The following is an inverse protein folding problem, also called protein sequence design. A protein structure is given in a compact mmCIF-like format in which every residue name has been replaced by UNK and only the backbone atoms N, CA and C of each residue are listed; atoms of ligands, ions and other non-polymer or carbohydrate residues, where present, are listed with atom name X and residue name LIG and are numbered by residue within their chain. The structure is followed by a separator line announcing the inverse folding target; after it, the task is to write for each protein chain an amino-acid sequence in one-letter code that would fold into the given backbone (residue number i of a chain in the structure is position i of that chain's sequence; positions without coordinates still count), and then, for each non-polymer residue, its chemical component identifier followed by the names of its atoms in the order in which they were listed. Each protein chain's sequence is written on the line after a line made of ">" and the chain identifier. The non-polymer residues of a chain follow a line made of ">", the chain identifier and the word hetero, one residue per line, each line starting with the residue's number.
data_IF_652823955509
#
_entry.id   IF_652823955509
#
_cell.length_a   1.000
_cell.length_b   1.000
_cell.length_c   1.000
_cell.angle_alpha   90.00
_cell.angle_beta   90.00
_cell.angle_gamma   90.00
#
_symmetry.space_group_name_H-M   'P 1'
#
loop_
_entity.id
_entity.type
_entity.pdbx_description
1 polymer ?
#
# COMPACT_ATOMS: atom_id res chain seq x y z
N UNK A 1 16.68 -22.01 16.10
CA UNK A 1 17.82 -21.44 15.46
C UNK A 1 17.78 -19.97 15.94
N UNK A 2 18.46 -19.26 17.21
CA UNK A 2 18.20 -18.14 17.15
C UNK A 2 19.48 -17.36 16.15
N UNK A 3 18.34 -16.35 15.39
CA UNK A 3 19.33 -15.22 14.55
C UNK A 3 20.02 -14.93 15.28
N UNK A 4 21.70 -15.01 14.99
CA UNK A 4 22.82 -14.27 15.85
C UNK A 4 23.09 -12.61 15.48
N UNK A 5 22.19 -12.25 14.57
CA UNK A 5 21.43 -10.52 14.65
C UNK A 5 20.64 -10.12 15.18
N UNK A 6 19.70 -10.64 16.16
CA UNK A 6 18.80 -10.27 16.77
C UNK A 6 18.40 -9.02 17.68
N UNK A 7 18.14 -7.92 17.03
CA UNK A 7 18.24 -6.71 18.13
C UNK A 7 18.43 -6.98 19.76
N UNK A 8 19.38 -6.66 20.84
CA UNK A 8 19.15 -6.90 21.96
C UNK A 8 18.43 -6.40 22.79
N UNK A 9 17.06 -6.99 23.32
CA UNK A 9 15.86 -6.09 24.15
C UNK A 9 16.71 -5.26 25.09
N UNK A 10 16.46 -4.24 25.11
CA UNK A 10 16.56 -3.04 26.32
C UNK A 10 15.45 -3.05 26.90
N UNK A 11 15.61 -3.41 28.13
CA UNK A 11 14.31 -3.12 29.21
C UNK A 11 14.35 -1.56 29.97
N UNK A 12 13.40 -1.51 29.75
CA UNK A 12 12.70 0.07 30.45
C UNK A 12 11.46 0.52 29.95
N UNK A 13 10.98 1.22 30.67
CA UNK A 13 9.71 2.03 30.81
C UNK A 13 9.17 3.29 29.46
N UNK A 14 10.45 3.76 28.97
CA UNK A 14 10.18 5.01 27.86
C UNK A 14 11.01 4.31 26.61
N UNK A 15 11.02 3.47 25.43
CA UNK A 15 11.25 3.45 24.51
C UNK A 15 10.45 3.60 22.77
N UNK A 16 11.69 3.91 22.35
CA UNK A 16 11.54 4.58 20.91
C UNK A 16 12.09 3.26 20.06
N UNK A 17 11.21 2.86 19.00
CA UNK A 17 11.27 2.08 18.31
C UNK A 17 11.35 2.73 16.70
N UNK A 18 12.44 1.94 15.87
CA UNK A 18 12.78 2.94 15.15
C UNK A 18 12.22 2.44 13.71
N UNK A 19 11.03 3.38 13.32
CA UNK A 19 10.42 3.20 11.82
C UNK A 19 11.18 2.46 10.67
N UNK A 20 12.72 2.66 10.37
CA UNK A 20 13.33 1.96 9.57
C UNK A 20 13.44 0.94 9.00
N UNK A 21 12.62 -0.57 9.74
CA UNK A 21 12.88 -1.81 9.68
C UNK A 21 11.51 -1.86 9.76
N UNK A 22 10.71 -3.36 8.54
CA UNK A 22 9.72 -3.74 8.94
C UNK A 22 9.16 -4.24 10.38
N UNK A 23 10.24 -5.16 10.52
CA UNK A 23 9.83 -5.50 11.71
C UNK A 23 9.33 -4.89 13.21
N UNK A 24 9.17 -3.50 12.82
CA UNK A 24 8.79 -2.71 14.01
C UNK A 24 7.51 -2.20 13.79
N UNK A 25 6.65 -2.57 12.92
CA UNK A 25 4.98 -2.74 12.53
C UNK A 25 4.72 -4.06 12.84
N UNK A 26 5.23 -5.24 13.59
CA UNK A 26 5.03 -6.46 14.10
C UNK A 26 4.67 -6.01 15.44
N UNK A 27 6.26 -5.45 16.47
CA UNK A 27 6.42 -5.13 17.71
C UNK A 27 4.88 -4.23 17.57
N UNK A 28 5.02 -3.17 17.17
CA UNK A 28 4.06 -2.28 17.07
C UNK A 28 2.22 -2.45 17.44
N UNK A 29 2.16 -3.40 16.43
CA UNK A 29 0.86 -4.04 16.31
C UNK A 29 0.55 -4.83 17.73
N UNK A 30 1.76 -5.88 18.19
CA UNK A 30 1.82 -6.57 19.23
C UNK A 30 1.76 -5.38 20.59
N UNK A 31 2.16 -4.34 20.48
CA UNK A 31 1.72 -3.28 21.54
C UNK A 31 0.66 -3.00 21.73
N UNK A 32 0.24 -2.28 20.58
CA UNK A 32 -1.64 -1.85 20.62
C UNK A 32 -2.29 -2.84 21.55
N UNK A 33 -2.40 -4.12 20.80
CA UNK A 33 -3.01 -5.55 21.14
C UNK A 33 -3.00 -5.69 22.45
N UNK A 34 -2.00 -5.56 23.38
CA UNK A 34 -1.52 -5.68 24.91
C UNK A 34 -2.13 -4.42 25.53
N UNK A 35 -3.08 -3.30 24.44
CA UNK A 35 -3.39 -1.94 25.31
C UNK A 35 -2.71 -1.09 25.53
N UNK A 36 -1.42 -1.30 24.92
CA UNK A 36 -0.20 0.11 25.19
C UNK A 36 -0.94 0.77 24.25
N UNK A 37 -0.38 2.42 24.36
CA UNK A 37 -0.41 3.42 23.23
C UNK A 37 0.82 4.08 22.86
N UNK A 38 0.53 3.71 21.59
CA UNK A 38 2.03 3.88 20.80
C UNK A 38 2.06 5.48 20.19
N UNK A 39 2.78 6.21 19.75
CA UNK A 39 2.76 7.25 19.56
C UNK A 39 4.29 7.66 18.21
N UNK A 40 3.78 8.47 16.95
CA UNK A 40 5.10 8.51 16.23
C UNK A 40 5.13 9.84 16.49
N UNK A 41 6.85 9.82 16.75
CA UNK A 41 7.95 11.08 16.71
C UNK A 41 7.89 12.37 15.65
N UNK A 42 6.50 13.04 15.70
CA UNK A 42 6.42 13.95 14.71
C UNK A 42 7.85 14.92 14.25
N UNK A 43 8.61 15.10 15.26
CA UNK A 43 10.05 16.05 14.96
C UNK A 43 10.90 14.89 14.57
N UNK A 44 10.92 13.54 15.00
CA UNK A 44 11.92 12.92 13.90
C UNK A 44 11.91 12.50 12.52
N UNK A 45 13.05 12.39 11.79
CA UNK A 45 12.92 12.71 10.21
C UNK A 45 12.33 11.24 9.99
N UNK A 46 12.30 9.91 10.70
CA UNK A 46 12.20 9.17 10.44
C UNK A 46 10.64 8.84 10.96
N UNK A 47 9.88 9.51 11.70
CA UNK A 47 8.92 9.41 12.64
C UNK A 47 8.93 8.08 13.18
N UNK A 48 9.74 7.63 13.78
CA UNK A 48 10.04 6.42 14.78
C UNK A 48 9.17 6.55 15.94
N UNK A 49 8.73 4.90 16.49
CA UNK A 49 7.65 5.16 17.40
C UNK A 49 8.37 5.45 18.45
N UNK A 50 7.08 5.46 19.14
CA UNK A 50 7.39 5.44 20.97
C UNK A 50 6.57 4.57 21.68
N UNK A 51 6.53 4.40 22.91
CA UNK A 51 5.83 3.58 23.75
C UNK A 51 6.22 3.57 25.28
N UNK A 52 5.24 3.88 26.04
CA UNK A 52 5.71 3.80 27.31
C UNK A 52 4.56 2.95 28.12
N UNK A 53 5.67 2.88 29.48
CA UNK A 53 4.56 1.72 30.51
C UNK A 53 5.15 0.85 30.97
N UNK A 54 4.83 -0.35 31.39
CA UNK A 54 5.55 -1.16 31.78
C UNK A 54 6.49 -2.14 31.36
N UNK A 55 7.96 -1.64 32.24
CA UNK A 55 8.95 -2.13 31.43
C UNK A 55 9.22 -3.70 30.72
N UNK A 56 8.77 -4.60 31.66
CA UNK A 56 8.39 -5.93 31.68
C UNK A 56 7.64 -6.37 30.59
N UNK A 57 6.61 -6.02 30.60
CA UNK A 57 5.82 -5.91 29.52
C UNK A 57 6.04 -5.39 27.96
N UNK A 58 6.78 -4.51 27.83
CA UNK A 58 7.26 -3.99 27.04
C UNK A 58 8.48 -5.26 26.37
N UNK A 59 9.47 -5.32 27.10
CA UNK A 59 10.52 -6.08 26.80
C UNK A 59 9.90 -7.17 26.62
N UNK A 60 8.77 -8.15 26.92
CA UNK A 60 8.45 -9.22 26.71
C UNK A 60 7.99 -9.27 25.40
N UNK A 61 7.55 -7.78 24.85
CA UNK A 61 6.97 -8.03 23.48
C UNK A 61 7.98 -7.50 22.32
N UNK A 62 8.73 -6.76 23.07
CA UNK A 62 10.10 -6.87 22.10
C UNK A 62 11.33 -8.35 22.37
N UNK A 63 11.47 -9.32 22.77
CA UNK A 63 11.74 -10.11 23.05
C UNK A 63 10.82 -11.59 21.25
N UNK A 64 9.54 -11.09 21.93
CA UNK A 64 8.76 -11.50 20.64
C UNK A 64 8.73 -11.34 19.12
N UNK A 65 8.89 -9.96 19.14
CA UNK A 65 8.83 -9.56 17.96
C UNK A 65 10.01 -8.08 18.05
N UNK A 66 11.18 -9.09 17.63
CA UNK A 66 13.02 -7.90 17.85
C UNK A 66 13.21 -7.37 16.84
N UNK A 67 12.75 -6.00 17.20
CA UNK A 67 12.89 -4.76 16.52
C UNK A 67 13.93 -4.07 16.77
N UNK A 68 14.92 -2.77 15.69
CA UNK A 68 15.72 -2.00 16.66
C UNK A 68 15.17 -0.93 17.77
N UNK A 69 15.49 -0.64 19.02
CA UNK A 69 14.75 0.11 19.87
C UNK A 69 15.66 0.78 20.37
N UNK A 70 15.68 1.81 21.85
CA UNK A 70 16.33 2.49 22.12
C UNK A 70 15.71 2.84 23.43
N UNK A 71 16.28 2.66 24.74
CA UNK A 71 15.67 3.72 25.49
C UNK A 71 15.74 5.27 25.55
N UNK A 72 14.81 6.19 26.33
CA UNK A 72 14.82 7.56 26.48
C UNK A 72 14.59 7.95 28.04
N UNK A 73 14.98 8.88 28.32
CA UNK A 73 14.44 9.29 29.55
C UNK A 73 12.95 10.27 29.53
N UNK A 74 12.44 10.13 28.18
CA UNK A 74 10.97 10.91 28.44
C UNK A 74 9.98 11.34 27.17
N UNK A 75 9.12 11.36 27.29
CA UNK A 75 8.32 11.10 25.96
C UNK A 75 9.23 12.52 25.55
N UNK A 76 8.04 12.87 23.99
CA UNK A 76 8.70 14.33 22.88
C UNK A 76 7.26 14.78 22.77
N UNK A 77 8.03 16.00 22.83
CA UNK A 77 6.55 17.63 22.75
C UNK A 77 5.94 17.28 21.78
N UNK A 78 6.19 16.68 20.26
CA UNK A 78 4.98 16.57 19.29
C UNK A 78 5.15 15.07 19.23
N UNK A 79 4.04 14.64 19.20
CA UNK A 79 3.77 12.78 18.87
C UNK A 79 1.87 12.96 18.75
N UNK A 80 2.00 12.29 17.32
CA UNK A 80 0.74 11.55 16.69
C UNK A 80 0.68 9.95 17.29
N UNK A 81 -0.38 9.74 18.04
CA UNK A 81 -1.44 8.64 18.70
C UNK A 81 -1.05 7.53 17.39
N UNK A 82 -0.80 6.48 16.85
CA UNK A 82 -0.91 5.44 16.43
C UNK A 82 -2.25 4.63 16.78
N UNK A 83 -3.19 4.61 15.75
CA UNK A 83 -4.70 4.23 16.17
C UNK A 83 -4.46 3.17 14.91
N UNK A 84 -5.23 1.40 15.29
CA UNK A 84 -4.93 0.71 13.89
C UNK A 84 -6.40 1.35 13.45
N UNK A 85 -6.66 0.97 11.87
CA UNK A 85 -7.61 1.10 11.23
C UNK A 85 -8.51 -0.28 10.77
N UNK A 86 -9.65 -0.28 10.93
CA UNK A 86 -10.23 -1.56 10.24
C UNK A 86 -10.44 -1.55 8.96
N UNK A 87 -9.33 -2.68 8.21
CA UNK A 87 -8.92 -2.66 7.33
C UNK A 87 -9.70 -3.92 6.26
N UNK A 88 -10.55 -3.74 5.14
CA UNK A 88 -11.17 -4.50 4.14
C UNK A 88 -10.56 -4.93 3.00
N UNK A 89 -9.95 -6.18 3.27
CA UNK A 89 -9.19 -6.76 2.16
C UNK A 89 -9.83 -7.01 1.11
N UNK A 90 -9.73 -6.85 -0.35
CA UNK A 90 -10.33 -7.59 -1.31
C UNK A 90 -10.18 -8.35 -1.71
N UNK A 91 -10.69 -9.67 -1.81
CA UNK A 91 -10.65 -11.05 -2.80
C UNK A 91 -11.76 -11.00 -3.64
N UNK A 92 -11.82 -10.90 -4.71
CA UNK A 92 -12.21 -11.47 -5.87
C UNK A 92 -12.49 -12.96 -6.31
N UNK A 93 -13.44 -13.41 -6.42
CA UNK A 93 -13.83 -15.15 -6.37
C UNK A 93 -12.68 -15.60 -7.95
N UNK A 94 -12.88 -15.26 -8.79
CA UNK A 94 -12.89 -15.36 -10.40
C UNK A 94 -11.15 -15.77 -10.39
N UNK A 95 -10.99 -17.45 -10.65
CA UNK A 95 -9.57 -17.78 -10.67
C UNK A 95 -8.94 -17.15 -9.65
N UNK A 96 -9.25 -16.59 -8.36
CA UNK A 96 -8.06 -16.12 -7.97
C UNK A 96 -7.65 -14.58 -7.62
N UNK A 97 -6.94 -14.43 -6.52
CA UNK A 97 -5.90 -13.10 -7.19
C UNK A 97 -4.44 -13.17 -6.22
N UNK A 98 -3.34 -13.95 -7.03
CA UNK A 98 -1.99 -14.12 -6.30
C UNK A 98 -1.77 -12.73 -5.79
N UNK A 99 -1.91 -11.64 -6.19
CA UNK A 99 -1.23 -10.33 -5.54
C UNK A 99 -1.80 -10.01 -4.35
N UNK A 100 -3.68 -10.44 -4.22
CA UNK A 100 -4.04 -10.56 -2.71
C UNK A 100 -3.62 -11.36 -1.67
N UNK A 101 -2.96 -12.82 -1.87
CA UNK A 101 -2.64 -13.84 -1.04
C UNK A 101 -1.59 -13.18 -0.75
N UNK A 102 -0.63 -12.61 -1.22
CA UNK A 102 0.78 -11.99 -0.97
C UNK A 102 0.69 -10.60 -0.15
N UNK A 103 -0.62 -10.16 -0.75
CA UNK A 103 -0.56 -8.74 0.73
C UNK A 103 -1.16 -9.03 2.00
N UNK A 104 -1.91 -10.60 1.41
CA UNK A 104 -2.62 -10.92 3.31
C UNK A 104 -1.30 -11.73 4.16
N UNK A 105 -0.39 -12.15 3.24
CA UNK A 105 1.20 -12.44 4.16
C UNK A 105 1.55 -11.59 4.58
N UNK A 106 1.58 -10.42 4.42
CA UNK A 106 2.55 -9.48 4.54
C UNK A 106 1.73 -8.78 5.96
N UNK A 107 0.46 -9.08 6.07
CA UNK A 107 -0.47 -8.11 6.95
C UNK A 107 -0.46 -9.16 7.79
N UNK A 108 -0.33 -10.45 7.86
CA UNK A 108 -0.30 -11.38 8.61
C UNK A 108 1.02 -11.52 9.67
N UNK A 109 2.26 -11.39 8.67
CA UNK A 109 3.58 -11.73 9.44
C UNK A 109 3.50 -10.26 10.13
N UNK A 110 3.01 -9.75 9.77
CA UNK A 110 3.27 -8.17 10.58
C UNK A 110 2.32 -8.03 11.59
N UNK A 111 1.33 -8.66 12.17
CA UNK A 111 0.14 -8.77 12.71
C UNK A 111 -1.02 -7.57 12.45
N UNK A 112 -1.02 -7.25 11.51
CA UNK A 112 -2.22 -6.20 11.16
C UNK A 112 -3.62 -7.31 10.79
N UNK A 113 -4.24 -6.93 11.51
CA UNK A 113 -6.09 -7.33 11.75
C UNK A 113 -6.77 -6.77 10.47
N UNK A 114 -7.27 -8.23 9.67
CA UNK A 114 -8.05 -7.64 8.23
C UNK A 114 -9.27 -8.27 8.12
N UNK A 115 -9.97 -8.06 7.66
CA UNK A 115 -11.45 -8.66 6.83
C UNK A 115 -11.41 -8.85 5.22
N UNK A 116 -11.28 -10.21 5.49
CA UNK A 116 -11.81 -10.10 3.60
C UNK A 116 -12.75 -10.07 3.21
N UNK A 117 -12.88 -9.38 1.81
CA UNK A 117 -13.93 -8.87 1.19
C UNK A 117 -14.59 -9.53 -0.09
N UNK A 118 -15.29 -9.95 -0.33
CA UNK A 118 -15.14 -10.55 -1.55
C UNK A 118 -16.49 -9.29 -2.14
N UNK A 119 -17.03 -9.78 -3.99
CA UNK A 119 -17.65 -8.68 -4.48
C UNK A 119 -19.61 -8.29 -3.97
N UNK A 120 -20.18 -8.74 -3.29
CA UNK A 120 -21.14 -9.03 -2.47
C UNK A 120 -20.68 -8.29 -1.24
N UNK A 121 -19.55 -8.30 -0.64
CA UNK A 121 -19.82 -7.25 0.26
C UNK A 121 -19.29 -5.92 0.12
N UNK A 122 -18.58 -5.34 -1.02
CA UNK A 122 -18.90 -4.34 -1.64
C UNK A 122 -19.83 -3.57 -2.13
N UNK A 123 -20.49 -4.73 -3.04
CA UNK A 123 -22.01 -4.26 -3.57
C UNK A 123 -22.58 -3.32 -2.34
N UNK A 124 -23.08 -4.20 -1.38
CA UNK A 124 -23.97 -4.12 -0.34
C UNK A 124 -23.39 -2.64 0.61
N UNK A 125 -21.71 -2.33 0.39
CA UNK A 125 -21.47 -1.01 1.39
C UNK A 125 -19.81 -1.75 2.13
N UNK A 126 -19.49 -0.46 2.36
CA UNK A 126 -18.20 -0.73 3.30
C UNK A 126 -18.34 -0.38 4.84
N UNK A 127 -19.67 0.06 4.82
CA UNK A 127 -20.13 0.76 6.45
C UNK A 127 -19.07 -0.09 7.54
N UNK A 128 -18.53 0.37 8.28
CA UNK A 128 -17.45 0.43 9.00
C UNK A 128 -16.03 -0.30 9.32
N UNK A 129 -15.37 -0.47 7.77
CA UNK A 129 -14.57 -0.05 7.26
C UNK A 129 -13.73 1.21 7.23
N UNK A 130 -12.59 1.30 7.41
CA UNK A 130 -11.80 2.56 7.46
C UNK A 130 -10.65 2.35 6.49
N UNK A 131 -10.28 1.54 6.06
CA UNK A 131 -9.29 1.08 4.63
C UNK A 131 -10.09 -0.05 3.65
N UNK A 132 -9.88 0.44 2.38
CA UNK A 132 -10.11 -0.62 1.15
C UNK A 132 -8.67 -0.93 0.67
N UNK A 133 -8.18 -2.25 0.44
CA UNK A 133 -7.04 -2.67 -0.06
C UNK A 133 -7.40 -3.27 -1.67
N UNK A 134 -6.90 -2.48 -2.61
CA UNK A 134 -7.57 -3.06 -4.08
C UNK A 134 -5.88 -3.97 -4.59
N UNK A 135 -5.80 -5.01 -4.35
CA UNK A 135 -4.62 -5.84 -4.54
C UNK A 135 -4.48 -5.51 -6.06
N UNK A 136 -3.23 -5.91 -6.87
CA UNK A 136 -3.19 -5.31 -8.38
C UNK A 136 -3.71 -6.71 -8.86
N UNK A 137 -4.67 -6.39 -9.92
CA UNK A 137 -5.59 -6.78 -10.64
C UNK A 137 -6.00 -5.27 -11.88
N UNK A 138 -6.22 -6.30 -13.05
CA UNK A 138 -6.77 -5.60 -14.18
C UNK A 138 -8.49 -4.98 -13.65
N UNK A 139 -8.35 -3.83 -14.74
CA UNK A 139 -10.19 -3.24 -14.61
C UNK A 139 -10.93 -4.52 -15.06
N UNK A 140 -11.19 -5.34 -15.64
CA UNK A 140 -12.01 -6.58 -16.19
C UNK A 140 -12.33 -7.39 -15.46
N UNK A 141 -11.07 -7.33 -14.91
CA UNK A 141 -11.31 -8.56 -13.82
C UNK A 141 -11.59 -8.16 -11.82
N UNK A 142 -11.44 -7.07 -11.77
CA UNK A 142 -12.37 -6.14 -10.77
C UNK A 142 -13.61 -6.12 -10.83
N UNK A 143 -13.81 -5.35 -12.05
CA UNK A 143 -15.06 -5.59 -12.65
C UNK A 143 -16.24 -6.64 -12.53
N UNK A 144 -15.30 -7.52 -13.40
CA UNK A 144 -15.41 -9.09 -13.65
C UNK A 144 -15.82 -9.27 -15.01
N UNK A 145 -15.40 -10.96 -15.33
CA UNK A 145 -15.59 -11.05 -16.66
C UNK A 145 -16.80 -10.50 -17.76
N UNK A 146 -18.15 -10.21 -17.06
CA UNK A 146 -19.08 -9.89 -17.80
C UNK A 146 -19.05 -8.42 -18.11
N UNK A 147 -18.42 -7.49 -17.44
CA UNK A 147 -17.97 -6.38 -18.11
C UNK A 147 -16.61 -6.01 -18.33
N UNK A 148 -15.88 -7.29 -18.46
CA UNK A 148 -14.49 -7.10 -19.37
C UNK A 148 -14.16 -6.76 -20.75
N UNK A 149 -14.24 -6.19 -21.07
CA UNK A 149 -13.78 -5.22 -22.98
C UNK A 149 -12.51 -5.35 -23.38
N UNK A 150 -11.14 -5.52 -22.28
CA UNK A 150 -10.56 -5.71 -22.86
C UNK A 150 -9.47 -6.67 -23.08
N UNK A 151 -8.91 -6.30 -24.18
CA UNK A 151 -8.44 -8.18 -25.02
C UNK A 151 -7.11 -9.06 -24.05
N UNK A 152 -6.98 -8.54 -23.01
CA UNK A 152 -5.71 -9.11 -21.68
C UNK A 152 -6.90 -9.82 -21.02
N UNK A 153 -7.87 -9.60 -20.38
CA UNK A 153 -8.57 -10.14 -19.88
C UNK A 153 -9.40 -11.25 -20.67
N UNK A 154 -9.95 -10.93 -21.86
CA UNK A 154 -9.99 -12.05 -22.73
C UNK A 154 -9.11 -13.47 -23.42
N UNK A 155 -7.93 -13.16 -23.43
CA UNK A 155 -6.70 -14.20 -23.73
C UNK A 155 -6.08 -14.78 -22.58
N UNK A 156 -6.49 -13.86 -20.92
CA UNK A 156 -5.56 -14.92 -19.94
C UNK A 156 -6.97 -15.61 -19.49
N UNK A 157 -8.64 -15.58 -19.89
CA UNK A 157 -9.55 -16.31 -19.69
C UNK A 157 -9.53 -17.51 -20.74
N UNK A 158 -8.73 -17.53 -21.76
CA UNK A 158 -9.20 -18.26 -23.00
C UNK A 158 -8.89 -19.95 -22.26
N UNK A 159 -8.11 -20.12 -21.23
CA UNK A 159 -7.73 -21.31 -20.66
C UNK A 159 -8.31 -21.45 -19.50
N UNK A 160 -9.49 -20.85 -18.86
CA UNK A 160 -10.15 -21.10 -18.02
C UNK A 160 -11.56 -21.34 -18.52
N UNK A 161 -11.93 -22.83 -17.93
CA UNK A 161 -12.84 -23.39 -18.63
C UNK A 161 -14.18 -22.91 -17.78
N UNK A 162 -15.40 -23.46 -18.34
CA UNK A 162 -16.99 -22.56 -18.07
C UNK A 162 -16.85 -22.75 -16.30
N UNK A 163 -17.20 -21.63 -15.84
CA UNK A 163 -17.14 -21.69 -14.00
C UNK A 163 -18.59 -21.34 -13.42
N UNK A 164 -18.92 -22.20 -12.59
CA UNK A 164 -20.49 -21.92 -12.18
C UNK A 164 -20.76 -20.23 -12.39
N UNK A 165 -22.07 -20.08 -12.55
CA UNK A 165 -22.62 -18.33 -12.07
C UNK A 165 -21.83 -17.74 -11.16
N UNK A 166 -22.06 -18.47 -9.85
CA UNK A 166 -22.06 -17.76 -8.55
C UNK A 166 -20.59 -17.53 -8.35
N UNK A 167 -19.31 -17.65 -9.39
CA UNK A 167 -18.05 -17.90 -9.08
C UNK A 167 -17.71 -16.85 -10.38
N UNK A 168 -18.20 -16.63 -11.49
CA UNK A 168 -18.09 -15.78 -12.27
C UNK A 168 -18.62 -14.31 -12.02
N UNK A 169 -18.13 -13.97 -10.70
CA UNK A 169 -18.53 -12.76 -10.20
C UNK A 169 -17.37 -11.67 -11.20
N UNK A 170 -17.54 -10.50 -9.89
CA UNK A 170 -16.98 -8.70 -9.98
C UNK A 170 -17.78 -8.10 -8.95
N UNK A 171 -17.42 -6.74 -9.06
CA UNK A 171 -17.72 -5.91 -8.00
C UNK A 171 -19.29 -5.22 -8.97
N UNK A 172 -18.35 -5.15 -10.51
CA UNK A 172 -19.60 -4.40 -11.30
C UNK A 172 -19.64 -3.29 -11.27
N UNK A 173 -20.43 -1.96 -11.89
CA UNK A 173 -20.51 -0.72 -12.11
C UNK A 173 -21.34 -0.35 -11.09
N UNK A 174 -21.79 -0.54 -10.23
CA UNK A 174 -22.36 -0.72 -8.83
C UNK A 174 -21.90 -0.70 -7.60
N UNK A 175 -21.16 -1.78 -7.80
CA UNK A 175 -19.95 -1.75 -6.52
C UNK A 175 -18.30 -1.01 -7.12
N UNK A 176 -18.12 -0.58 -8.10
CA UNK A 176 -17.36 0.35 -8.22
C UNK A 176 -17.77 1.93 -7.47
N UNK A 177 -18.75 2.20 -8.02
CA UNK A 177 -19.76 3.29 -7.31
C UNK A 177 -19.68 3.31 -5.77
N UNK A 178 -19.89 2.19 -5.15
CA UNK A 178 -19.90 1.99 -3.67
C UNK A 178 -18.21 2.24 -2.74
N UNK A 179 -17.42 1.71 -4.26
CA UNK A 179 -16.22 2.05 -3.42
C UNK A 179 -15.92 3.80 -3.49
N UNK A 180 -16.49 4.46 -4.78
CA UNK A 180 -16.24 5.87 -4.69
C UNK A 180 -17.05 6.48 -3.51
N UNK A 181 -17.71 6.13 -3.17
CA UNK A 181 -19.20 6.69 -1.84
C UNK A 181 -18.34 6.18 -0.69
N UNK A 182 -17.67 5.18 -0.56
CA UNK A 182 -16.98 4.84 0.55
C UNK A 182 -15.57 5.58 0.74
N UNK A 183 -14.89 5.91 -0.50
CA UNK A 183 -14.06 7.02 -0.22
C UNK A 183 -14.03 8.68 -0.03
N UNK A 184 -15.61 8.95 -0.26
CA UNK A 184 -15.95 10.02 -0.82
C UNK A 184 -16.48 10.46 0.96
N UNK A 185 -16.98 9.52 1.18
CA UNK A 185 -17.34 9.34 2.95
C UNK A 185 -16.37 9.28 4.27
N UNK A 186 -15.12 9.38 3.71
CA UNK A 186 -13.87 9.31 4.68
C UNK A 186 -12.93 8.19 4.51
N UNK A 187 -13.36 7.27 3.62
CA UNK A 187 -12.64 6.14 3.50
C UNK A 187 -11.73 6.37 3.01
N UNK A 188 -10.52 5.19 2.86
CA UNK A 188 -9.23 5.76 2.26
C UNK A 188 -8.89 3.81 1.03
N UNK A 189 -8.88 4.14 0.27
CA UNK A 189 -8.51 3.37 -0.98
C UNK A 189 -6.93 3.00 -1.13
N UNK A 190 -6.33 2.13 -1.28
CA UNK A 190 -5.46 1.65 -1.50
C UNK A 190 -5.32 0.61 -2.59
N UNK A 191 -5.03 1.22 -4.06
CA UNK A 191 -4.97 0.80 -5.11
C UNK A 191 -3.59 0.32 -5.53
N UNK A 192 -3.17 -0.88 -6.14
CA UNK A 192 -2.22 -1.36 -6.30
C UNK A 192 -2.07 -1.99 -8.00
N UNK A 193 -0.88 -0.80 -8.31
CA UNK A 193 -0.22 -1.49 -9.66
C UNK A 193 -1.41 -0.78 -10.75
N UNK A 194 -2.05 -2.51 -11.51
CA UNK A 194 -2.82 -2.38 -12.18
C UNK A 194 -4.23 -1.80 -11.52
N UNK A 195 -4.58 -1.85 -10.47
CA UNK A 195 -5.52 -1.78 -9.41
C UNK A 195 -5.54 -0.08 -9.61
N UNK A 196 -4.48 0.75 -9.66
CA UNK A 196 -4.76 1.76 -9.69
C UNK A 196 -5.37 2.73 -11.07
N UNK A 197 -5.43 1.47 -12.72
CA UNK A 197 -6.27 2.53 -13.12
C UNK A 197 -7.60 2.03 -13.32
N UNK A 198 -8.28 1.13 -12.40
CA UNK A 198 -9.61 1.17 -12.23
C UNK A 198 -9.81 2.00 -11.24
N UNK A 199 -9.40 2.66 -9.96
CA UNK A 199 -9.40 3.62 -9.59
C UNK A 199 -9.63 4.92 -9.95
N UNK A 200 -8.20 5.08 -10.96
CA UNK A 200 -8.69 6.20 -11.38
C UNK A 200 -10.10 6.56 -12.59
N UNK A 201 -10.37 5.65 -13.03
CA UNK A 201 -11.34 6.24 -13.96
C UNK A 201 -12.60 6.09 -13.02
N UNK A 202 -12.95 4.76 -11.95
CA UNK A 202 -13.79 4.71 -11.73
C UNK A 202 -14.26 5.37 -10.80
N UNK A 203 -13.64 6.09 -9.62
CA UNK A 203 -13.64 6.66 -8.44
C UNK A 203 -12.95 8.21 -9.40
N UNK A 204 -13.02 8.63 -10.23
CA UNK A 204 -13.17 9.62 -11.33
C UNK A 204 -11.89 10.82 -10.32
N UNK A 205 -10.85 10.00 -10.58
CA UNK A 205 -10.01 10.60 -10.04
C UNK A 205 -8.99 12.10 -11.11
N UNK A 206 -8.69 12.79 -11.18
CA UNK A 206 -8.13 13.80 -11.88
C UNK A 206 -6.33 13.37 -12.29
N UNK A 207 -6.02 12.20 -12.44
CA UNK A 207 -4.74 11.14 -12.93
C UNK A 207 -4.92 10.77 -13.86
N UNK A 208 -3.91 10.78 -14.67
CA UNK A 208 -3.83 9.70 -15.59
C UNK A 208 -2.33 9.00 -15.59
N UNK A 209 -3.05 7.74 -16.17
CA UNK A 209 -1.72 6.54 -16.75
C UNK A 209 -1.13 7.04 -18.17
N UNK A 210 0.55 7.64 -17.97
CA UNK A 210 0.64 8.02 -19.08
C UNK A 210 1.48 7.07 -19.70
N UNK A 211 2.24 5.95 -19.40
CA UNK A 211 2.07 4.80 -20.28
C UNK A 211 1.05 4.09 -20.61
N UNK A 212 -0.53 4.05 -20.11
CA UNK A 212 -1.56 2.88 -20.58
C UNK A 212 -1.63 3.28 -22.03
N UNK A 213 -1.56 1.97 -22.25
CA UNK A 213 -1.74 1.92 -23.83
C UNK A 213 -0.22 1.76 -25.10
N UNK A 214 0.24 2.55 -23.86
CA UNK A 214 1.84 3.01 -25.08
C UNK A 214 2.18 1.13 -25.25
N UNK A 215 2.84 1.15 -26.98
CA UNK A 215 3.33 -0.23 -27.26
C UNK A 215 4.45 -0.50 -26.84
N UNK A 216 4.96 -2.02 -26.32
CA UNK A 216 5.23 -2.51 -25.44
C UNK A 216 7.12 -2.30 -26.02
N UNK A 217 7.38 -2.13 -27.89
CA UNK A 217 8.59 -1.41 -27.80
C UNK A 217 9.12 -0.25 -27.72
N UNK A 218 7.98 0.65 -27.12
CA UNK A 218 8.10 1.99 -26.58
C UNK A 218 8.66 2.48 -25.08
N UNK A 219 7.40 1.52 -24.70
CA UNK A 219 7.94 1.14 -22.77
C UNK A 219 7.73 -0.24 -22.38
N UNK A 220 8.57 -0.71 -21.59
CA UNK A 220 8.68 -2.13 -21.03
C UNK A 220 9.64 -2.12 -20.34
N UNK A 221 9.57 -2.67 -18.89
CA UNK A 221 10.45 -2.79 -18.19
C UNK A 221 10.55 -4.27 -17.30
N UNK A 222 9.30 -4.98 -18.10
CA UNK A 222 8.72 -6.60 -17.78
C UNK A 222 9.84 -7.18 -16.47
N UNK A 223 9.81 -5.86 -15.13
CA UNK A 223 9.93 -6.36 -14.05
C UNK A 223 11.53 -6.09 -13.78
N UNK A 224 11.69 -5.14 -13.23
CA UNK A 224 13.03 -4.28 -13.17
C UNK A 224 12.90 -3.44 -12.08
N UNK A 225 14.33 -3.15 -11.38
CA UNK A 225 14.57 -2.40 -10.15
C UNK A 225 14.89 -1.09 -10.65
N UNK A 226 13.87 -0.32 -10.06
CA UNK A 226 14.00 1.29 -10.44
C UNK A 226 14.49 1.96 -9.42
N UNK A 227 15.14 3.55 -9.90
CA UNK A 227 14.83 4.16 -8.62
C UNK A 227 14.39 5.63 -8.27
N UNK A 228 13.81 5.45 -7.26
CA UNK A 228 13.05 6.39 -6.56
C UNK A 228 13.54 7.48 -5.65
N UNK A 229 12.85 8.76 -6.16
CA UNK A 229 12.86 10.10 -5.08
C UNK A 229 11.39 9.70 -4.00
N UNK A 230 11.75 10.15 -2.72
CA UNK A 230 10.83 9.78 -1.68
C UNK A 230 9.96 10.94 -1.09
N UNK A 231 9.13 11.56 -0.82
CA UNK A 231 8.67 12.86 -0.62
C UNK A 231 8.35 12.46 1.30
N UNK A 232 9.21 12.08 2.19
CA UNK A 232 8.94 11.71 3.21
C UNK A 232 8.00 12.55 4.34
N UNK A 233 7.76 13.93 3.86
CA UNK A 233 6.79 14.71 4.35
C UNK A 233 5.39 14.40 4.73
N UNK A 234 5.16 13.21 3.50
CA UNK A 234 3.81 12.57 3.51
C UNK A 234 4.02 10.76 4.22
N UNK A 235 2.70 10.90 4.90
CA UNK A 235 2.69 9.84 5.76
C UNK A 235 2.78 8.31 5.04
N UNK A 236 2.71 7.83 4.05
CA UNK A 236 2.56 7.01 2.85
C UNK A 236 3.96 6.53 3.11
N UNK A 237 5.04 7.61 2.96
CA UNK A 237 6.17 7.47 2.98
C UNK A 237 7.23 7.60 4.49
N UNK A 238 6.58 7.68 5.61
CA UNK A 238 7.33 7.56 6.47
C UNK A 238 7.71 6.61 6.85
N UNK A 239 9.14 6.61 7.71
CA UNK A 239 10.03 5.61 7.93
C UNK A 239 11.06 5.13 6.65
N UNK A 240 10.70 5.80 5.11
CA UNK A 240 11.67 5.66 4.20
C UNK A 240 12.74 6.62 3.95
N UNK A 241 13.88 5.99 3.40
CA UNK A 241 14.67 6.82 2.85
C UNK A 241 14.70 7.79 1.94
N UNK A 242 15.00 8.66 1.26
CA UNK A 242 15.02 10.00 0.40
C UNK A 242 15.31 9.36 -0.89
N UNK A 243 15.60 8.29 -1.01
CA UNK A 243 15.92 6.87 -2.41
C UNK A 243 15.50 6.14 -1.72
N UNK A 244 14.95 5.45 -2.77
CA UNK A 244 14.67 3.88 -2.52
C UNK A 244 15.07 3.09 -4.06
N UNK A 245 14.52 1.77 -3.87
CA UNK A 245 14.32 1.08 -5.30
C UNK A 245 12.95 1.02 -5.19
N UNK A 246 12.50 0.16 -6.29
CA UNK A 246 11.14 -0.36 -6.22
C UNK A 246 11.34 -1.09 -7.01
N UNK A 247 10.49 -2.11 -7.47
CA UNK A 247 10.10 -3.42 -8.23
C UNK A 247 9.12 -3.06 -9.13
N UNK A 248 8.91 -2.89 -10.25
CA UNK A 248 8.00 -1.83 -11.29
C UNK A 248 7.99 -2.90 -12.62
N UNK A 249 6.94 -3.47 -13.09
CA UNK A 249 6.92 -4.50 -13.73
C UNK A 249 5.45 -3.93 -14.96
N UNK A 250 6.05 -3.14 -15.52
CA UNK A 250 4.99 -2.57 -16.70
C UNK A 250 3.94 -1.85 -15.75
N UNK A 251 4.07 -1.46 -15.08
CA UNK A 251 3.18 -0.80 -13.50
C UNK A 251 2.56 0.73 -14.13
N UNK A 252 1.50 1.30 -13.78
CA UNK A 252 1.28 2.79 -13.96
C UNK A 252 2.20 3.77 -13.97
N UNK A 253 2.16 4.86 -14.69
CA UNK A 253 3.33 6.07 -14.37
C UNK A 253 2.04 7.41 -14.63
N UNK A 254 2.59 7.95 -13.45
CA UNK A 254 1.58 9.06 -13.04
C UNK A 254 1.84 10.33 -13.84
N UNK A 255 0.53 11.20 -14.00
CA UNK A 255 0.25 12.66 -13.93
C UNK A 255 -1.03 13.13 -13.63
N UNK A 256 -1.03 13.79 -12.69
CA UNK A 256 -1.96 14.98 -12.28
C UNK A 256 -2.42 15.72 -13.59
N UNK A 257 -4.00 15.39 -13.67
CA UNK A 257 -4.07 16.57 -14.94
C UNK A 257 -5.39 17.20 -14.45
N UNK A 258 -5.98 17.20 -12.92
CA UNK A 258 -6.94 18.29 -12.26
C UNK A 258 -5.54 19.49 -12.00
N UNK A 259 -6.05 20.48 -12.81
CA UNK A 259 -5.82 21.88 -12.89
C UNK A 259 -6.68 22.75 -11.80
N UNK A 260 -7.64 22.52 -11.52
CA UNK A 260 -8.79 23.71 -10.28
C UNK A 260 -8.54 23.04 -9.17
N UNK A 261 -8.23 21.70 -9.06
CA UNK A 261 -7.89 21.26 -7.69
C UNK A 261 -6.82 20.63 -7.38
N UNK A 262 -5.57 20.95 -7.71
CA UNK A 262 -4.14 20.52 -8.21
C UNK A 262 -3.87 20.02 -6.06
N UNK A 263 -4.64 21.02 -5.12
CA UNK A 263 -4.00 20.52 -4.19
C UNK A 263 -4.39 19.62 -3.46
N UNK A 264 -5.59 18.99 -4.14
CA UNK A 264 -6.27 17.30 -3.82
C UNK A 264 -4.79 16.52 -3.68
N UNK A 265 -4.46 16.55 -4.49
CA UNK A 265 -3.16 15.66 -5.10
C UNK A 265 -1.76 15.90 -4.44
N UNK A 266 -1.37 15.16 -4.05
CA UNK A 266 0.15 14.87 -3.63
C UNK A 266 1.16 13.75 -4.03
N UNK A 267 2.17 14.14 -4.50
CA UNK A 267 3.13 13.39 -5.03
C UNK A 267 4.04 12.39 -4.19
N UNK A 268 3.96 11.47 -3.49
CA UNK A 268 4.62 10.68 -2.51
C UNK A 268 6.08 10.00 -2.73
N UNK A 269 5.92 9.60 -4.19
CA UNK A 269 7.37 9.23 -4.70
C UNK A 269 7.58 9.68 -6.08
N UNK A 270 8.55 9.69 -6.76
CA UNK A 270 8.96 9.80 -8.23
C UNK A 270 9.70 9.16 -9.07
N UNK A 271 9.62 8.45 -9.56
CA UNK A 271 11.07 8.12 -10.64
C UNK A 271 12.15 9.03 -10.70
N UNK A 272 13.45 8.90 -10.50
CA UNK A 272 14.47 9.29 -10.48
C UNK A 272 14.76 10.51 -11.57
N UNK A 273 15.28 11.30 -12.02
CA UNK A 273 15.28 12.35 -12.76
C UNK A 273 15.87 12.15 -14.20
N UNK A 274 17.18 10.67 -13.63
CA UNK A 274 17.61 10.36 -14.87
C UNK A 274 18.49 9.10 -14.21
N UNK A 275 19.15 8.30 -14.87
CA UNK A 275 19.96 6.32 -14.81
C UNK A 275 18.81 5.80 -13.96
N UNK A 276 17.51 6.09 -14.16
CA UNK A 276 16.08 5.28 -13.68
C UNK A 276 16.09 3.95 -13.52
N UNK A 277 16.63 2.80 -14.60
CA UNK A 277 17.20 1.56 -14.25
C UNK A 277 18.19 1.71 -13.15
N UNK A 278 18.03 0.75 -12.13
CA UNK A 278 19.18 0.03 -11.21
C UNK A 278 19.23 -1.03 -12.39
N UNK A 279 18.99 -1.90 -12.10
CA UNK A 279 18.80 -3.71 -12.88
C UNK A 279 17.36 -3.92 -13.63
N UNK A 280 17.96 -4.61 -14.65
CA UNK A 280 16.60 -5.68 -15.33
C UNK A 280 16.65 -4.85 -17.01
N UNK A 281 15.76 -4.40 -17.36
CA UNK A 281 15.52 -3.82 -18.55
C UNK A 281 14.57 -2.48 -18.66
N UNK A 282 14.60 -0.95 -19.25
CA UNK A 282 13.74 -0.46 -19.37
C UNK A 282 13.73 0.00 -21.12
N UNK A 283 12.86 0.35 -21.80
CA UNK A 283 12.91 0.47 -22.77
C UNK A 283 12.12 1.93 -22.41
N UNK A 284 11.94 3.06 -22.98
CA UNK A 284 11.68 4.03 -22.50
C UNK A 284 11.47 5.16 -21.65
N UNK A 285 13.23 5.05 -20.76
CA UNK A 285 12.95 5.67 -19.45
C UNK A 285 12.74 7.22 -19.95
N UNK A 286 12.74 7.76 -20.67
CA UNK A 286 12.42 9.38 -21.33
C UNK A 286 11.16 9.58 -20.68
N UNK A 287 10.27 8.27 -20.95
CA UNK A 287 8.35 8.73 -20.86
C UNK A 287 8.61 8.30 -19.06
N UNK A 288 9.30 8.38 -18.61
CA UNK A 288 9.06 7.85 -17.04
C UNK A 288 10.50 8.74 -16.07
N UNK A 289 11.19 9.39 -16.10
CA UNK A 289 11.91 9.85 -15.24
C UNK A 289 11.20 10.95 -14.73
N UNK A 290 11.55 11.32 -13.45
CA UNK A 290 10.74 12.78 -12.68
C UNK A 290 9.56 12.37 -12.95
N UNK A 291 8.99 11.12 -13.17
CA UNK A 291 7.13 11.02 -13.12
C UNK A 291 6.96 10.83 -11.78
N UNK A 292 5.47 10.47 -11.58
CA UNK A 292 5.26 10.47 -10.28
C UNK A 292 4.76 8.55 -9.88
N UNK A 293 5.44 7.71 -9.31
CA UNK A 293 5.15 6.42 -9.25
C UNK A 293 4.13 6.17 -7.74
N UNK A 294 4.16 7.15 -6.91
CA UNK A 294 2.80 6.71 -5.83
C UNK A 294 2.42 8.45 -5.74
N UNK A 295 0.90 8.52 -5.51
CA UNK A 295 0.44 9.72 -5.50
C UNK A 295 -0.67 9.43 -4.90
N UNK A 296 -0.97 10.15 -3.39
CA UNK A 296 -2.54 10.21 -2.70
C UNK A 296 -3.35 11.23 -3.16
N UNK A 297 -4.61 11.25 -3.31
CA UNK A 297 -5.24 12.11 -4.04
C UNK A 297 -6.84 11.74 -3.17
N UNK A 298 -6.72 12.71 -2.58
CA UNK A 298 -7.97 13.12 -1.64
C UNK A 298 -9.46 13.19 -2.82
N UNK A 299 -10.15 12.50 -1.86
CA UNK A 299 -11.42 12.19 -2.43
C UNK A 299 -12.63 12.45 -1.49
N UNK A 300 -13.51 13.22 -1.76
CA UNK A 300 -14.23 13.72 -0.50
C UNK A 300 -13.76 13.95 0.28
N UNK A 301 -14.50 13.43 1.66
CA UNK A 301 -13.53 13.61 3.32
C UNK A 301 -12.40 12.26 3.26
N UNK A 302 -12.37 11.50 2.06
CA UNK A 302 -11.68 10.34 2.32
C UNK A 302 -10.34 10.70 1.63
N UNK A 303 -9.87 9.71 0.91
CA UNK A 303 -8.13 9.77 0.07
C UNK A 303 -8.18 8.32 -0.41
N UNK A 304 -7.79 8.06 -2.00
CA UNK A 304 -7.45 7.24 -2.78
C UNK A 304 -5.64 7.34 -3.08
N UNK A 305 -4.79 6.33 -2.50
CA UNK A 305 -3.26 6.35 -2.86
C UNK A 305 -3.55 4.94 -4.20
N UNK A 306 -2.25 5.76 -5.28
CA UNK A 306 -2.22 5.09 -6.38
C UNK A 306 -0.72 4.67 -5.96
N UNK A 307 -0.50 3.63 -6.62
CA UNK A 307 0.64 2.70 -6.22
C UNK A 307 1.24 2.13 -7.70
N UNK A 308 2.15 2.84 -8.43
CA UNK A 308 2.53 2.35 -9.76
C UNK A 308 3.42 1.00 -9.76
N UNK A 309 3.22 0.53 -8.72
CA UNK A 309 3.77 -0.92 -8.76
C UNK A 309 2.95 -1.80 -7.39
N UNK A 310 3.28 -2.90 -7.39
CA UNK A 310 2.83 -3.82 -6.32
C UNK A 310 4.17 -3.25 -4.90
N UNK A 311 3.99 -2.67 -3.78
CA UNK A 311 4.54 -2.43 -3.07
C UNK A 311 4.93 -3.62 -2.40
N UNK A 312 3.84 -4.57 -2.03
CA UNK A 312 4.28 -5.82 -1.35
C UNK A 312 4.93 -6.66 -2.27
N UNK A 313 5.08 -6.51 -4.00
CA UNK A 313 5.07 -7.69 -4.56
C UNK A 313 5.92 -8.83 -4.30
N UNK A 314 5.22 -9.93 -4.67
CA UNK A 314 5.18 -11.17 -3.94
C UNK A 314 5.71 -11.92 -2.67
N UNK A 315 5.76 -10.35 -1.56
CA UNK A 315 6.22 -10.22 -0.17
C UNK A 315 7.48 -10.33 -0.49
N UNK A 316 8.05 -9.76 -1.35
CA UNK A 316 9.86 -10.20 -1.45
C UNK A 316 10.38 -8.64 -1.43
N UNK A 317 9.59 -7.61 -1.78
CA UNK A 317 10.01 -6.24 -1.90
C UNK A 317 10.43 -5.98 -0.23
N UNK A 318 10.32 -6.59 0.54
CA UNK A 318 10.65 -5.06 2.32
C UNK A 318 10.78 -4.08 1.76
N UNK A 319 11.61 -3.16 1.16
CA UNK A 319 11.81 -2.13 1.22
C UNK A 319 10.85 -1.16 1.34
N UNK A 320 10.08 -1.50 0.88
CA UNK A 320 8.32 -1.04 0.06
C UNK A 320 7.11 -1.11 0.81
N UNK A 321 7.20 -2.28 1.73
CA UNK A 321 5.67 -2.60 2.70
C UNK A 321 5.45 -1.65 3.28
N UNK A 322 6.21 -0.45 3.95
CA UNK A 322 6.25 0.52 4.82
C UNK A 322 4.69 1.51 4.14
N UNK A 323 5.21 1.56 2.82
CA UNK A 323 4.14 2.36 2.40
C UNK A 323 2.33 2.16 1.99
N UNK A 324 2.67 0.71 2.13
CA UNK A 324 0.73 -0.09 2.99
C UNK A 324 0.54 0.26 3.99
N UNK A 325 1.78 -0.28 4.46
CA UNK A 325 1.58 0.00 6.04
C UNK A 325 1.06 1.12 7.58
N UNK A 326 2.10 2.10 6.94
CA UNK A 326 1.91 3.34 7.30
C UNK A 326 0.44 4.32 7.19
N UNK A 327 -0.39 3.56 5.89
CA UNK A 327 -1.31 3.61 5.37
C UNK A 327 -2.80 2.76 6.20
N UNK A 328 -2.26 1.43 7.40
CA UNK A 328 -3.46 1.06 7.87
C UNK A 328 -3.07 1.70 9.71
N UNK A 329 -2.51 3.03 9.56
CA UNK A 329 -2.57 3.66 10.87
C UNK A 329 -3.52 5.04 10.50
N UNK A 330 -4.03 5.42 11.41
CA UNK A 330 -4.46 7.02 11.78
C UNK A 330 -3.54 7.85 12.17
#
# INVERSE_FOLDING_TARGET
>A
MECPWAPAVQKGSHVVISAKENSAFKTVNLLLKEGFKVYRIDTCPWHDFYVEGDEDKIAAILEKAPTIHRLVDKAFDKMTEVKPLKVAMYQRYYTGNADEGWTRLILENSCFEYTTVHDKDIQNGLEGFDVLILPSDGEGFILGPKYANDPRTKMMMQWVGPQPEEYCSGIGPDGAKKIKEFAEKGGRVLAFNYASDFAIKYLELGVKNIVGGVPTLQFNDHGSTLRTVVDKTQQVCWGMPDKTLIFHWNGPVFAITDTFHADDYKVAMRFADTKVLRSGLLVGEKLIAGQACVVTCKKGEGEVVLYGFGPQNRAQTTGTFKLVFNMLYR
#
